data_IF_181536798242
#
_entry.id   IF_181536798242
#
_cell.length_a   1.000
_cell.length_b   1.000
_cell.length_c   1.000
_cell.angle_alpha   90.00
_cell.angle_beta   90.00
_cell.angle_gamma   90.00
#
_symmetry.space_group_name_H-M   'P 1'
#
loop_
_entity.id
_entity.type
_entity.pdbx_description
1 polymer ?
#
# COMPACT_ATOMS: atom_id res chain seq x y z
N UNK A 1 -1.41 -39.23 32.03
CA UNK A 1 -2.48 -38.62 30.75
C UNK A 1 -2.53 -37.26 30.21
N UNK A 2 -2.51 -37.21 29.17
CA UNK A 2 -1.98 -36.08 29.24
C UNK A 2 -3.91 -35.34 28.39
N UNK A 3 -4.00 -33.69 28.97
CA UNK A 3 -5.38 -33.78 28.94
C UNK A 3 -5.96 -33.36 27.53
N UNK A 4 -7.26 -33.44 27.73
CA UNK A 4 -7.96 -33.34 26.74
C UNK A 4 -8.22 -31.83 26.53
N UNK A 5 -8.15 -31.22 25.08
CA UNK A 5 -8.36 -30.34 24.41
C UNK A 5 -9.51 -30.08 24.22
N UNK A 6 -9.92 -28.96 25.09
CA UNK A 6 -11.72 -29.08 24.87
C UNK A 6 -12.21 -28.61 23.12
N UNK A 7 -13.45 -29.32 23.05
CA UNK A 7 -14.08 -28.86 21.78
C UNK A 7 -14.67 -27.41 21.54
N UNK A 8 -14.28 -26.41 21.02
CA UNK A 8 -15.10 -25.50 20.54
C UNK A 8 -16.53 -25.42 20.28
N UNK A 9 -17.39 -24.75 20.82
CA UNK A 9 -18.13 -24.88 20.73
C UNK A 9 -18.98 -23.74 20.00
N UNK A 10 -20.55 -23.72 18.85
CA UNK A 10 -21.01 -22.99 18.35
C UNK A 10 -20.58 -21.38 18.70
N UNK A 11 -20.00 -20.72 17.81
CA UNK A 11 -20.38 -19.02 18.28
C UNK A 11 -21.83 -18.93 17.72
N UNK A 12 -22.83 -18.43 18.53
CA UNK A 12 -23.70 -18.06 18.46
C UNK A 12 -24.34 -16.34 18.58
N UNK A 13 -25.01 -16.09 17.22
CA UNK A 13 -25.51 -15.48 16.77
C UNK A 13 -25.64 -13.59 17.48
N UNK A 14 -25.61 -13.67 18.59
CA UNK A 14 -25.77 -12.53 19.77
C UNK A 14 -25.08 -11.61 19.03
N UNK A 15 -24.67 -11.12 18.27
CA UNK A 15 -23.40 -10.33 17.91
C UNK A 15 -24.11 -9.25 16.50
N UNK A 16 -24.85 -9.86 16.09
CA UNK A 16 -25.96 -9.48 14.65
C UNK A 16 -26.46 -7.77 14.81
N UNK A 17 -26.42 -7.46 15.83
CA UNK A 17 -27.53 -6.11 16.28
C UNK A 17 -26.49 -4.76 16.70
N UNK A 18 -25.90 -5.12 16.56
CA UNK A 18 -24.54 -3.88 16.92
C UNK A 18 -23.56 -3.57 16.33
N UNK A 19 -23.97 -4.12 14.92
CA UNK A 19 -23.00 -4.19 13.54
C UNK A 19 -23.19 -3.27 13.08
N UNK A 20 -24.52 -2.92 12.52
CA UNK A 20 -24.79 -1.69 11.63
C UNK A 20 -24.74 -1.15 11.49
N UNK A 21 -23.76 0.32 11.79
CA UNK A 21 -23.30 1.18 11.80
C UNK A 21 -22.64 1.24 10.67
N UNK A 22 -22.67 0.47 9.81
CA UNK A 22 -21.70 -0.11 8.59
C UNK A 22 -22.00 1.33 7.53
N UNK A 23 -23.17 1.76 7.50
CA UNK A 23 -23.49 2.79 6.06
C UNK A 23 -22.95 4.11 6.16
N UNK A 24 -22.40 4.60 7.46
CA UNK A 24 -21.76 6.33 7.71
C UNK A 24 -20.21 5.87 7.86
N UNK A 25 -20.10 4.37 7.89
CA UNK A 25 -18.41 4.02 8.04
C UNK A 25 -17.78 3.50 6.86
N UNK A 26 -18.59 3.01 6.12
CA UNK A 26 -18.00 2.27 4.60
C UNK A 26 -17.48 3.09 3.74
N UNK A 27 -18.37 4.18 3.73
CA UNK A 27 -18.06 5.13 2.63
C UNK A 27 -16.89 5.87 2.85
N UNK A 28 -17.08 6.89 4.05
CA UNK A 28 -15.84 7.64 4.61
C UNK A 28 -14.73 7.34 5.02
N UNK A 29 -14.72 5.89 5.45
CA UNK A 29 -13.19 5.45 5.59
C UNK A 29 -12.64 4.44 4.61
N UNK A 30 -12.97 4.57 3.24
CA UNK A 30 -12.30 3.89 2.40
C UNK A 30 -12.06 4.49 1.17
N UNK A 31 -13.34 6.07 0.92
CA UNK A 31 -12.71 6.78 0.11
C UNK A 31 -11.50 7.88 0.25
N UNK A 32 -11.12 7.80 1.90
CA UNK A 32 -9.53 8.51 1.39
C UNK A 32 -8.46 7.83 1.15
N UNK A 33 -8.14 7.97 -0.33
CA UNK A 33 -7.17 7.28 -1.67
C UNK A 33 -5.84 7.78 -1.43
N UNK A 34 -5.08 6.79 -0.36
CA UNK A 34 -3.51 7.24 -0.20
C UNK A 34 -2.84 6.57 -1.98
N UNK A 35 -3.61 6.11 -2.81
CA UNK A 35 -3.48 5.57 -4.39
C UNK A 35 -4.12 6.54 -5.35
N UNK A 36 -4.74 7.83 -5.00
CA UNK A 36 -5.13 8.66 -5.92
C UNK A 36 -3.77 9.34 -7.19
N UNK A 37 -2.45 9.39 -6.03
CA UNK A 37 -1.70 10.64 -6.07
C UNK A 37 -0.47 9.76 -7.01
N UNK A 38 -0.42 8.23 -7.69
CA UNK A 38 0.56 7.82 -8.82
C UNK A 38 0.23 7.80 -10.29
N UNK A 39 -1.02 8.76 -10.72
CA UNK A 39 -1.58 8.65 -12.06
C UNK A 39 0.03 9.33 -12.65
N UNK A 40 0.63 10.31 -12.17
CA UNK A 40 1.46 11.32 -12.71
C UNK A 40 3.05 10.15 -13.62
N UNK A 41 3.15 9.25 -13.15
CA UNK A 41 4.51 8.40 -13.39
C UNK A 41 4.23 7.29 -13.93
N UNK A 42 2.74 6.91 -14.56
CA UNK A 42 2.41 5.67 -15.45
C UNK A 42 1.91 5.18 -16.80
N UNK A 43 1.52 6.59 -17.48
CA UNK A 43 0.47 6.10 -18.73
C UNK A 43 0.84 7.31 -19.82
N UNK A 44 1.59 8.45 -19.84
CA UNK A 44 1.08 9.72 -21.08
C UNK A 44 3.22 9.32 -21.88
N UNK A 45 2.64 8.94 -22.83
CA UNK A 45 3.64 8.90 -23.94
C UNK A 45 4.42 8.02 -24.91
N UNK A 46 3.72 6.61 -24.69
CA UNK A 46 4.82 5.88 -25.30
C UNK A 46 3.97 5.08 -27.00
N UNK A 47 3.31 5.91 -26.99
CA UNK A 47 2.88 5.77 -28.46
C UNK A 47 2.64 6.51 -29.17
N UNK A 48 2.68 7.00 -30.48
CA UNK A 48 2.55 8.54 -31.50
C UNK A 48 3.68 9.45 -31.65
N UNK A 49 4.95 9.32 -32.15
CA UNK A 49 5.45 10.49 -32.42
C UNK A 49 7.17 10.82 -32.16
N UNK A 50 7.45 9.67 -33.18
CA UNK A 50 9.16 9.47 -33.47
C UNK A 50 9.13 9.51 -35.15
N UNK A 51 8.90 10.18 -35.87
CA UNK A 51 8.72 10.38 -37.15
C UNK A 51 9.29 11.58 -37.56
N UNK A 52 10.96 11.85 -37.91
CA UNK A 52 11.55 12.99 -37.91
C UNK A 52 12.36 13.69 -36.79
N UNK A 53 13.58 13.83 -37.08
CA UNK A 53 14.65 14.76 -36.23
C UNK A 53 16.41 14.19 -35.44
N UNK A 54 16.99 14.12 -36.79
CA UNK A 54 18.24 14.12 -36.11
C UNK A 54 19.06 14.16 -34.91
N UNK A 55 19.70 13.07 -34.79
CA UNK A 55 21.31 13.19 -34.10
C UNK A 55 21.54 14.49 -32.63
N UNK A 56 22.21 12.87 -31.55
CA UNK A 56 22.73 13.60 -31.32
C UNK A 56 23.16 12.10 -29.96
N UNK A 57 24.61 11.27 -30.05
CA UNK A 57 25.12 10.10 -29.51
C UNK A 57 24.68 10.44 -27.72
N UNK A 58 23.66 10.24 -27.49
CA UNK A 58 23.65 9.64 -25.95
C UNK A 58 23.96 8.57 -25.73
N UNK A 59 24.92 8.21 -24.98
CA UNK A 59 25.47 6.78 -24.39
C UNK A 59 24.17 5.75 -23.86
N UNK A 60 24.01 4.97 -24.11
CA UNK A 60 23.62 3.64 -23.58
C UNK A 60 23.45 4.01 -22.11
N UNK A 61 22.33 4.00 -21.55
CA UNK A 61 22.24 4.07 -20.28
C UNK A 61 22.89 2.32 -19.70
N UNK A 62 23.31 2.45 -18.66
CA UNK A 62 23.82 1.08 -18.23
C UNK A 62 22.20 0.19 -17.92
N UNK A 63 21.97 -0.74 -18.35
CA UNK A 63 20.54 -1.45 -17.95
C UNK A 63 20.82 -2.00 -16.44
N UNK A 64 19.70 -1.11 -15.80
CA UNK A 64 19.80 -1.24 -14.52
C UNK A 64 19.83 -2.59 -14.37
N UNK A 65 21.13 -3.46 -13.39
CA UNK A 65 21.05 -5.04 -13.75
C UNK A 65 19.78 -5.46 -13.16
N UNK A 66 18.75 -6.30 -14.11
CA UNK A 66 17.29 -6.47 -13.54
C UNK A 66 18.26 -7.83 -12.56
N UNK A 67 17.63 -7.11 -10.97
CA UNK A 67 17.75 -8.21 -9.93
C UNK A 67 16.57 -9.27 -10.35
N UNK A 68 16.54 -10.40 -10.37
CA UNK A 68 15.61 -11.27 -10.68
C UNK A 68 14.90 -11.99 -9.21
N UNK A 69 13.10 -12.11 -9.56
CA UNK A 69 12.10 -11.89 -8.74
C UNK A 69 12.36 -12.16 -7.41
N UNK A 70 13.16 -13.55 -7.66
CA UNK A 70 13.40 -14.39 -6.47
C UNK A 70 14.77 -14.04 -5.45
N UNK A 71 15.55 -13.69 -6.45
CA UNK A 71 16.26 -12.68 -5.56
C UNK A 71 15.98 -11.31 -4.44
N UNK A 72 15.12 -10.38 -5.13
CA UNK A 72 14.30 -9.82 -4.32
C UNK A 72 13.74 -10.09 -2.95
N UNK A 73 13.00 -11.31 -3.37
CA UNK A 73 12.05 -11.92 -2.45
C UNK A 73 13.00 -12.48 -1.35
N UNK A 74 14.29 -12.89 -1.37
CA UNK A 74 14.95 -13.31 -0.40
C UNK A 74 15.42 -12.46 0.41
N UNK A 75 15.77 -10.75 -0.27
CA UNK A 75 16.44 -9.72 0.36
C UNK A 75 14.76 -9.10 1.15
N UNK A 76 13.94 -9.40 0.62
CA UNK A 76 12.61 -9.08 1.25
C UNK A 76 12.07 -9.52 2.89
N UNK A 77 12.52 -11.18 2.30
CA UNK A 77 11.67 -11.83 3.37
C UNK A 77 13.35 -11.81 4.59
N UNK A 78 13.94 -11.67 3.96
CA UNK A 78 15.33 -11.42 5.44
C UNK A 78 14.69 -10.01 5.74
N UNK A 79 14.58 -8.97 5.36
CA UNK A 79 14.13 -7.48 5.75
C UNK A 79 13.27 -7.64 6.74
N UNK A 80 11.78 -8.38 6.31
CA UNK A 80 10.77 -8.93 7.41
C UNK A 80 10.47 -9.62 8.35
N UNK A 81 11.94 -10.70 8.34
CA UNK A 81 12.52 -11.53 9.87
C UNK A 81 13.06 -10.62 10.43
N UNK A 82 13.73 -9.32 9.92
CA UNK A 82 15.09 -8.76 10.88
C UNK A 82 13.82 -7.47 11.58
N UNK A 83 12.95 -6.54 10.98
CA UNK A 83 12.00 -6.25 11.53
C UNK A 83 10.93 -7.05 12.46
N UNK A 84 10.62 -8.05 12.29
CA UNK A 84 10.15 -9.16 13.11
C UNK A 84 10.64 -9.33 14.52
N UNK A 85 11.90 -9.15 14.13
CA UNK A 85 13.27 -9.85 15.23
C UNK A 85 13.31 -8.58 16.25
N UNK A 86 13.43 -7.60 15.80
CA UNK A 86 12.95 -6.05 16.67
C UNK A 86 12.17 -5.64 17.14
N UNK A 87 11.19 -6.08 17.24
CA UNK A 87 9.29 -5.86 17.14
C UNK A 87 10.10 -6.14 19.05
N UNK A 88 8.88 -4.90 19.73
CA UNK A 88 8.88 -5.56 21.07
C UNK A 88 7.60 -6.63 21.07
N UNK A 89 7.73 -7.03 22.35
CA UNK A 89 6.57 -8.03 22.71
C UNK A 89 5.32 -8.30 22.04
N UNK A 90 4.48 -7.56 22.59
CA UNK A 90 3.47 -6.54 21.71
C UNK A 90 3.44 -6.45 20.21
N UNK A 91 4.62 -5.79 19.89
CA UNK A 91 4.29 -5.96 18.34
C UNK A 91 4.49 -6.91 17.52
N UNK A 92 5.55 -8.25 18.28
CA UNK A 92 5.37 -9.35 17.65
C UNK A 92 4.26 -10.15 17.52
N UNK A 93 3.40 -9.77 18.70
CA UNK A 93 1.74 -10.42 18.49
C UNK A 93 0.59 -9.73 17.49
N UNK A 94 1.26 -8.33 17.46
CA UNK A 94 0.08 -7.70 16.39
C UNK A 94 0.67 -8.25 14.95
N UNK A 95 1.91 -8.27 14.53
CA UNK A 95 2.70 -9.40 13.28
C UNK A 95 2.24 -10.48 13.11
N UNK A 96 1.64 -11.43 14.09
CA UNK A 96 1.05 -12.58 13.87
C UNK A 96 -0.12 -12.62 13.93
N UNK A 97 -1.01 -11.32 14.46
CA UNK A 97 -2.23 -11.01 14.07
C UNK A 97 -2.77 -10.81 12.60
N UNK A 98 -1.93 -9.65 12.22
CA UNK A 98 -1.88 -9.13 11.16
C UNK A 98 -1.72 -10.69 9.71
N UNK A 99 -0.95 -11.84 10.51
CA UNK A 99 -0.59 -12.92 9.19
C UNK A 99 -1.66 -13.68 9.56
N UNK A 100 -1.83 -13.50 10.55
CA UNK A 100 -3.27 -14.48 10.57
C UNK A 100 -4.25 -14.16 9.73
N UNK A 101 -4.97 -13.05 9.52
CA UNK A 101 -6.19 -12.59 8.91
C UNK A 101 -5.34 -12.83 7.37
N UNK A 102 -4.27 -11.69 7.37
CA UNK A 102 -4.01 -12.37 6.01
C UNK A 102 -4.19 -13.38 5.17
N UNK A 103 -3.32 -14.73 5.97
CA UNK A 103 -3.92 -16.02 5.78
C UNK A 103 -5.39 -16.42 5.36
N UNK A 104 -5.85 -15.82 6.34
CA UNK A 104 -7.61 -16.55 6.22
C UNK A 104 -8.03 -16.08 5.16
N UNK A 105 -8.02 -14.76 4.76
CA UNK A 105 -8.67 -13.56 3.83
C UNK A 105 -8.47 -14.34 2.49
N UNK A 106 -6.91 -15.12 2.52
CA UNK A 106 -6.56 -15.12 1.04
C UNK A 106 -7.23 -16.45 1.15
N UNK A 107 -7.10 -17.59 1.63
CA UNK A 107 -7.66 -18.91 2.01
C UNK A 107 -8.95 -19.43 1.85
N UNK A 108 -9.60 -18.32 2.66
CA UNK A 108 -10.85 -18.82 2.45
C UNK A 108 -11.83 -17.61 1.94
N UNK A 109 -11.07 -15.79 1.21
CA UNK A 109 -11.64 -15.42 0.23
C UNK A 109 -12.70 -14.24 1.31
N UNK A 110 -11.89 -14.17 2.46
CA UNK A 110 -12.93 -13.71 3.12
C UNK A 110 -12.87 -11.89 2.62
N UNK A 111 -13.79 -11.52 2.73
CA UNK A 111 -13.55 -9.86 2.31
C UNK A 111 -13.76 -8.47 3.34
N UNK A 112 -14.30 -9.49 4.87
CA UNK A 112 -14.02 -8.23 6.04
C UNK A 112 -12.86 -8.81 6.68
N UNK A 113 -11.56 -7.87 6.00
CA UNK A 113 -10.05 -8.11 6.82
C UNK A 113 -10.27 -7.41 8.46
N UNK A 114 -10.78 -6.31 8.27
CA UNK A 114 -10.87 -5.32 9.57
C UNK A 114 -11.81 -5.87 10.66
N UNK A 115 -12.86 -6.68 10.18
CA UNK A 115 -13.39 -7.13 11.11
C UNK A 115 -13.05 -8.24 12.07
N UNK A 116 -12.04 -9.37 11.17
CA UNK A 116 -11.32 -10.57 11.32
C UNK A 116 -10.12 -9.64 12.54
N UNK A 117 -9.46 -8.51 12.01
CA UNK A 117 -8.44 -8.14 12.44
C UNK A 117 -9.08 -8.07 14.03
N UNK A 118 -9.60 -7.15 13.99
CA UNK A 118 -10.59 -6.57 15.25
C UNK A 118 -10.83 -7.98 16.41
N UNK A 119 -11.64 -9.07 15.98
CA UNK A 119 -11.78 -10.23 16.40
C UNK A 119 -10.26 -10.67 16.82
N UNK A 120 -9.27 -10.78 16.36
CA UNK A 120 -8.00 -11.53 16.39
C UNK A 120 -7.00 -10.70 17.50
N UNK A 121 -7.60 -9.41 17.40
CA UNK A 121 -6.82 -7.98 17.90
C UNK A 121 -7.15 -9.02 19.71
N UNK A 122 -8.44 -8.00 19.77
CA UNK A 122 -9.72 -8.28 20.97
C UNK A 122 -9.07 -9.76 21.83
N UNK A 123 -8.55 -11.38 21.39
CA UNK A 123 -8.12 -12.03 21.74
C UNK A 123 -6.62 -12.22 22.02
N UNK A 124 -5.57 -11.31 21.15
CA UNK A 124 -4.74 -11.49 21.30
C UNK A 124 -4.18 -10.28 22.18
N UNK A 125 -4.46 -9.32 22.21
CA UNK A 125 -4.02 -8.07 23.17
C UNK A 125 -4.74 -7.30 24.34
N UNK A 126 -6.17 -7.82 24.16
CA UNK A 126 -6.88 -7.59 24.97
C UNK A 126 -7.60 -6.02 24.75
N UNK A 127 -7.73 -4.63 26.13
CA UNK A 127 -7.62 -3.77 25.68
C UNK A 127 -7.38 -2.90 25.26
N UNK A 128 -7.93 -2.36 23.86
CA UNK A 128 -7.55 -1.50 22.91
C UNK A 128 -8.34 -0.48 21.94
N UNK A 129 -7.95 0.03 21.64
CA UNK A 129 -8.72 1.04 20.27
C UNK A 129 -7.72 0.82 18.81
N UNK A 130 -8.71 0.56 17.72
CA UNK A 130 -8.46 0.36 16.50
C UNK A 130 -9.02 1.62 15.62
N UNK A 131 -8.69 2.38 15.66
CA UNK A 131 -8.80 3.60 14.16
C UNK A 131 -7.80 3.56 13.21
N UNK A 132 -9.03 3.45 12.14
CA UNK A 132 -8.90 3.18 10.57
C UNK A 132 -7.87 4.55 10.27
N UNK A 133 -6.64 4.52 9.85
CA UNK A 133 -5.83 5.68 9.32
C UNK A 133 -6.47 5.93 7.37
N UNK A 134 -6.04 4.90 6.76
CA UNK A 134 -5.96 5.09 4.99
C UNK A 134 -6.13 4.06 4.50
N UNK A 135 -7.35 3.84 3.66
CA UNK A 135 -7.34 1.95 3.20
C UNK A 135 -6.62 1.01 4.29
N UNK A 136 -5.60 0.10 4.21
CA UNK A 136 -5.59 -0.85 5.04
C UNK A 136 -4.26 -0.74 6.33
N UNK A 137 -4.16 0.30 6.20
CA UNK A 137 -3.38 0.99 7.71
C UNK A 137 -4.74 1.25 8.80
N UNK A 138 -4.14 1.09 10.09
CA UNK A 138 -4.78 1.32 11.52
C UNK A 138 -3.60 1.70 12.32
N UNK A 139 -4.24 2.47 13.42
CA UNK A 139 -3.50 3.06 14.15
C UNK A 139 -4.60 2.22 15.00
N UNK A 140 -3.64 1.41 16.17
CA UNK A 140 -3.89 0.69 17.87
C UNK A 140 -2.94 1.54 18.87
N UNK A 141 -3.81 2.00 19.44
CA UNK A 141 -3.55 2.26 20.81
C UNK A 141 -3.75 0.84 21.92
N UNK A 142 -3.11 1.29 22.79
CA UNK A 142 -3.16 0.12 24.21
C UNK A 142 -2.55 0.86 25.51
N UNK A 143 -3.57 1.66 26.18
CA UNK A 143 -3.34 2.54 26.79
C UNK A 143 -2.16 3.69 26.77
N UNK A 144 -0.96 3.64 27.34
CA UNK A 144 -0.19 4.85 26.55
C UNK A 144 0.36 4.33 25.17
N UNK A 145 0.80 3.22 24.79
CA UNK A 145 1.64 2.96 23.80
C UNK A 145 0.42 2.85 22.41
N UNK A 146 1.42 3.54 21.25
CA UNK A 146 0.80 3.46 19.73
C UNK A 146 0.93 2.51 18.89
N UNK A 147 0.47 1.71 18.10
CA UNK A 147 1.17 0.92 16.60
C UNK A 147 0.73 1.55 15.39
N UNK A 148 1.29 1.74 14.21
CA UNK A 148 0.80 1.72 13.37
C UNK A 148 1.08 0.10 12.74
N UNK A 149 -0.44 -0.50 12.38
CA UNK A 149 -0.52 -1.57 11.82
C UNK A 149 -0.88 -1.50 10.26
N UNK A 150 -0.66 -2.32 9.30
CA UNK A 150 -1.15 -2.52 7.78
C UNK A 150 -0.62 -3.63 7.13
N UNK A 151 -1.29 -3.80 6.06
CA UNK A 151 -1.11 -4.63 4.94
C UNK A 151 -0.22 -4.42 3.90
N UNK A 152 1.05 -4.55 3.36
CA UNK A 152 1.81 -4.54 2.74
C UNK A 152 1.86 -4.80 1.32
N UNK A 153 1.27 -4.13 0.26
CA UNK A 153 1.29 -5.11 -0.64
C UNK A 153 2.70 -4.26 -1.75
N UNK A 154 3.70 -5.50 -2.53
CA UNK A 154 4.72 -5.20 -3.51
C UNK A 154 4.52 -5.93 -4.67
N UNK A 155 5.14 -5.78 -5.84
CA UNK A 155 5.76 -6.70 -6.88
C UNK A 155 6.87 -6.20 -7.19
N UNK A 156 7.63 -7.81 -7.15
CA UNK A 156 9.38 -7.87 -7.38
C UNK A 156 9.15 -8.17 -8.88
N UNK A 157 10.35 -7.58 -9.60
CA UNK A 157 10.40 -7.87 -11.14
C UNK A 157 10.09 -7.29 -12.22
N UNK A 158 8.69 -6.90 -12.47
CA UNK A 158 8.31 -6.30 -13.21
C UNK A 158 7.25 -4.65 -12.58
N UNK A 159 7.90 -3.75 -12.90
CA UNK A 159 7.17 -2.40 -12.65
C UNK A 159 6.09 -2.31 -13.57
N UNK A 160 5.86 -2.70 -14.38
CA UNK A 160 4.54 -2.18 -15.14
C UNK A 160 3.35 -2.98 -14.40
N UNK A 161 3.18 -4.45 -13.74
CA UNK A 161 2.28 -5.00 -12.94
C UNK A 161 2.31 -4.62 -11.94
N UNK A 162 2.72 -3.53 -11.14
CA UNK A 162 2.74 -2.57 -10.06
C UNK A 162 1.86 -1.89 -10.61
N UNK A 163 1.84 -0.99 -11.68
CA UNK A 163 0.75 0.01 -12.22
C UNK A 163 -0.36 -0.60 -12.38
N UNK A 164 -0.49 -1.79 -13.52
CA UNK A 164 -1.46 -2.11 -13.67
C UNK A 164 -2.24 -3.13 -12.17
N UNK A 165 -1.53 -3.31 -11.07
CA UNK A 165 -2.37 -3.98 -10.04
C UNK A 165 -2.88 -2.70 -8.96
N UNK A 166 -2.67 -1.00 -9.16
CA UNK A 166 -2.85 -0.07 -8.72
C UNK A 166 -3.97 0.04 -9.56
N UNK A 167 -4.37 -0.09 -11.13
CA UNK A 167 -5.56 0.53 -11.56
C UNK A 167 -6.54 -0.60 -11.47
N UNK A 168 -6.05 -1.81 -11.11
CA UNK A 168 -6.79 -2.66 -11.13
C UNK A 168 -7.59 -2.86 -9.11
N UNK A 169 -6.87 -2.49 -8.69
CA UNK A 169 -7.12 -2.53 -7.06
C UNK A 169 -7.91 -1.80 -7.07
N UNK A 170 -7.99 -0.06 -7.37
CA UNK A 170 -8.98 0.78 -7.52
C UNK A 170 -10.21 0.92 -7.78
N UNK A 171 -10.24 0.09 -8.81
CA UNK A 171 -11.61 -0.39 -9.95
C UNK A 171 -12.43 -1.74 -8.64
N UNK A 172 -11.18 -2.47 -8.51
CA UNK A 172 -11.94 -3.28 -7.23
C UNK A 172 -12.64 -3.00 -6.21
N UNK A 173 -12.04 -1.91 -5.41
CA UNK A 173 -12.34 -1.12 -4.08
C UNK A 173 -13.16 -0.20 -4.19
N UNK A 174 -13.49 0.67 -5.76
CA UNK A 174 -14.73 1.61 -6.46
C UNK A 174 -15.93 0.39 -6.08
N UNK A 175 -15.54 -0.87 -7.11
CA UNK A 175 -16.94 -1.74 -6.77
C UNK A 175 -17.39 -1.88 -5.82
N UNK A 176 -16.64 -2.60 -4.88
CA UNK A 176 -16.74 -2.94 -3.00
C UNK A 176 -17.86 -1.70 -2.63
N UNK A 177 -17.02 -1.05 -2.90
CA UNK A 177 -18.38 0.60 -2.56
C UNK A 177 -19.17 1.13 -3.03
N UNK A 178 -19.67 0.66 -4.05
CA UNK A 178 -20.64 1.31 -5.00
C UNK A 178 -21.91 1.07 -4.50
N UNK A 179 -23.44 1.99 -4.44
CA UNK A 179 -23.72 1.80 -4.07
C UNK A 179 -23.94 1.55 -2.44
N UNK A 180 -23.70 2.02 -1.84
CA UNK A 180 -23.86 2.35 -0.51
C UNK A 180 -22.88 0.88 0.10
N UNK A 181 -21.90 0.42 -0.62
CA UNK A 181 -21.08 -1.07 -0.54
C UNK A 181 -22.20 -1.88 -0.42
N UNK A 182 -22.97 -2.27 -1.00
CA UNK A 182 -23.86 -3.57 -1.44
C UNK A 182 -23.30 -4.52 -2.45
N UNK A 183 -22.11 -4.80 -2.85
CA UNK A 183 -21.16 -5.70 -3.59
C UNK A 183 -20.35 -6.03 -2.02
N UNK A 184 -20.57 -5.55 -1.01
CA UNK A 184 -19.67 -5.90 0.10
C UNK A 184 -20.30 -6.99 0.83
N UNK A 185 -21.75 -6.55 0.95
CA UNK A 185 -23.11 -7.43 1.40
C UNK A 185 -23.25 -8.38 1.22
N UNK A 186 -23.56 -8.40 -0.10
CA UNK A 186 -23.61 -9.59 -0.68
C UNK A 186 -22.59 -10.78 -0.85
N UNK A 187 -21.33 -10.34 -1.07
CA UNK A 187 -20.68 -11.56 -1.15
C UNK A 187 -20.12 -11.76 0.47
N UNK A 188 -20.59 -11.24 1.19
CA UNK A 188 -20.16 -11.38 2.99
C UNK A 188 -21.43 -12.83 3.23
N UNK A 189 -22.59 -12.44 2.17
CA UNK A 189 -24.35 -13.58 2.67
C UNK A 189 -23.70 -14.86 1.46
N UNK A 190 -22.84 -14.64 -0.07
CA UNK A 190 -22.79 -15.13 -0.63
C UNK A 190 -21.15 -15.14 -1.92
N UNK A 191 -20.80 -16.16 -0.88
CA UNK A 191 -19.30 -15.65 -1.40
C UNK A 191 -18.86 -16.02 -2.84
N UNK A 192 -20.46 -16.95 -3.85
CA UNK A 192 -20.42 -16.69 -4.76
C UNK A 192 -20.66 -16.56 -5.91
N UNK A 193 -21.10 -14.96 -5.57
CA UNK A 193 -21.14 -13.74 -6.50
C UNK A 193 -20.07 -13.42 -6.66
N UNK A 194 -18.61 -13.82 -6.70
CA UNK A 194 -17.52 -13.46 -6.81
C UNK A 194 -17.06 -13.17 -8.17
N UNK A 195 -17.74 -14.15 -9.49
CA UNK A 195 -17.34 -13.51 -10.61
C UNK A 195 -18.57 -12.91 -10.92
N UNK A 196 -19.49 -12.65 -10.43
CA UNK A 196 -20.25 -11.61 -11.19
C UNK A 196 -19.62 -10.15 -10.67
N UNK A 197 -18.83 -10.27 -9.31
CA UNK A 197 -18.55 -9.11 -9.14
C UNK A 197 -17.08 -8.46 -9.59
N UNK A 198 -16.36 -9.72 -9.67
CA UNK A 198 -15.18 -9.17 -10.68
C UNK A 198 -15.38 -8.93 -12.13
N UNK A 199 -16.48 -9.30 -12.70
CA UNK A 199 -16.80 -8.97 -13.86
C UNK A 199 -17.33 -7.18 -13.57
N UNK A 200 -18.35 -6.82 -12.92
CA UNK A 200 -19.09 -5.76 -12.82
C UNK A 200 -17.23 -5.01 -12.48
N UNK A 201 -16.40 -5.07 -12.10
CA UNK A 201 -15.20 -4.43 -11.38
C UNK A 201 -14.50 -4.34 -13.03
N UNK A 202 -14.47 -5.24 -13.30
CA UNK A 202 -13.93 -5.38 -14.95
C UNK A 202 -14.57 -4.20 -15.55
N UNK A 203 -16.03 -3.84 -15.68
CA UNK A 203 -16.73 -3.17 -16.55
C UNK A 203 -16.43 -1.33 -16.15
N UNK A 204 -16.07 -1.37 -14.43
CA UNK A 204 -16.04 -0.15 -14.00
C UNK A 204 -14.46 0.38 -14.37
N UNK A 205 -13.50 -0.72 -14.71
CA UNK A 205 -12.20 -0.12 -15.03
C UNK A 205 -12.19 -0.29 -16.37
N UNK A 206 -13.24 -0.11 -17.44
CA UNK A 206 -12.97 -0.03 -18.90
C UNK A 206 -13.82 1.33 -19.25
N UNK A 207 -14.90 1.63 -18.28
CA UNK A 207 -15.81 2.44 -18.63
C UNK A 207 -14.75 4.17 -17.75
N UNK A 208 -13.74 3.65 -16.73
CA UNK A 208 -12.44 4.84 -16.33
C UNK A 208 -11.99 5.20 -17.41
N UNK A 209 -11.46 4.30 -18.47
CA UNK A 209 -10.41 4.49 -19.65
C UNK A 209 -11.50 5.00 -20.57
N UNK A 210 -12.59 4.70 -20.73
CA UNK A 210 -13.19 5.17 -21.94
C UNK A 210 -13.51 6.56 -22.00
N UNK A 211 -13.43 7.41 -20.82
CA UNK A 211 -13.78 8.65 -20.08
C UNK A 211 -12.41 9.12 -19.81
N UNK A 212 -11.32 9.50 -20.98
CA UNK A 212 -9.98 9.75 -21.02
C UNK A 212 -9.83 10.92 -20.94
N UNK A 213 -10.93 11.91 -20.47
CA UNK A 213 -10.35 12.96 -19.62
C UNK A 213 -9.84 12.47 -18.23
N UNK A 214 -8.77 13.34 -18.17
CA UNK A 214 -8.69 13.76 -16.35
C UNK A 214 -10.11 13.75 -16.04
N UNK A 215 -10.69 13.56 -15.01
CA UNK A 215 -11.99 13.30 -14.32
C UNK A 215 -11.22 14.36 -13.91
N UNK A 216 -11.93 15.85 -14.49
CA UNK A 216 -11.70 17.39 -13.82
C UNK A 216 -11.88 16.90 -12.47
N UNK A 217 -11.33 17.03 -11.36
CA UNK A 217 -11.20 16.01 -10.09
C UNK A 217 -12.73 17.05 -9.21
N UNK A 218 -13.70 16.07 -9.60
CA UNK A 218 -15.22 17.06 -9.96
C UNK A 218 -15.30 17.47 -8.58
N UNK A 219 -15.27 19.22 -8.75
CA UNK A 219 -14.99 19.89 -7.96
C UNK A 219 -14.57 19.71 -6.67
N UNK A 220 -13.83 19.48 -6.42
CA UNK A 220 -13.41 18.46 -5.08
C UNK A 220 -13.43 19.53 -3.84
N UNK A 221 -15.12 20.17 -3.70
CA UNK A 221 -15.16 21.44 -2.82
C UNK A 221 -13.93 20.71 -1.03
N UNK A 222 -13.09 21.80 -1.19
CA UNK A 222 -11.56 20.56 -0.50
C UNK A 222 -10.74 21.93 -0.38
N UNK A 223 -10.07 22.46 0.85
CA UNK A 223 -8.80 22.74 1.02
C UNK A 223 -7.73 22.22 -0.23
N UNK A 224 -7.16 23.31 -0.89
CA UNK A 224 -5.72 22.98 -1.57
C UNK A 224 -4.47 22.73 -0.50
N UNK A 225 -3.69 21.81 -0.67
CA UNK A 225 -2.36 22.42 -0.56
C UNK A 225 -1.47 23.41 -1.09
N UNK A 226 -0.99 24.55 0.18
CA UNK A 226 -0.13 25.83 -0.57
C UNK A 226 1.04 25.35 -1.23
N UNK A 227 1.31 24.20 -1.16
CA UNK A 227 2.35 24.01 -1.85
C UNK A 227 2.66 22.62 -3.19
N UNK A 228 1.61 22.26 -3.15
CA UNK A 228 1.19 21.35 -4.34
C UNK A 228 0.11 21.62 -4.85
N UNK A 229 -0.80 22.42 -4.77
CA UNK A 229 -1.99 22.82 -5.21
C UNK A 229 -3.24 21.48 -5.40
N UNK A 230 -2.60 20.01 -4.47
CA UNK A 230 -3.63 18.80 -4.78
C UNK A 230 -4.28 19.09 -3.66
N UNK A 231 -5.65 18.60 -3.46
CA UNK A 231 -6.60 18.07 -2.33
C UNK A 231 -5.50 17.63 -0.92
N UNK A 232 -5.76 18.28 -0.24
CA UNK A 232 -5.13 17.83 1.42
C UNK A 232 -5.70 15.98 1.92
N UNK A 233 -6.55 15.54 0.73
CA UNK A 233 -6.79 14.29 0.82
C UNK A 233 -5.52 13.15 -0.05
N UNK A 234 -5.18 14.10 -0.85
CA UNK A 234 -3.90 13.11 -2.00
C UNK A 234 -2.94 12.90 -0.89
N UNK A 235 -1.47 12.40 -1.81
CA UNK A 235 -0.17 12.33 -1.02
C UNK A 235 0.01 11.90 0.26
N UNK A 236 -1.14 11.66 0.71
CA UNK A 236 -0.86 11.23 2.47
C UNK A 236 0.15 9.95 2.88
N UNK A 237 1.01 10.08 3.38
CA UNK A 237 1.51 9.09 4.53
C UNK A 237 1.14 9.21 5.92
N UNK A 238 1.14 7.96 6.55
CA UNK A 238 0.89 7.71 7.45
C UNK A 238 -0.63 9.02 8.19
N UNK A 239 -1.28 8.79 7.15
CA UNK A 239 -2.92 9.97 7.52
C UNK A 239 -2.39 11.53 7.24
N UNK A 240 -1.13 12.00 6.97
CA UNK A 240 -0.55 13.01 6.87
C UNK A 240 -0.61 13.68 5.42
N UNK A 241 -0.93 14.86 4.99
CA UNK A 241 -0.50 15.41 3.44
C UNK A 241 0.94 15.30 3.42
N UNK A 242 1.60 14.93 2.73
CA UNK A 242 3.47 14.61 2.34
C UNK A 242 3.37 15.14 1.19
N UNK A 243 3.53 16.29 0.60
CA UNK A 243 4.22 16.86 -1.11
C UNK A 243 5.32 15.89 -1.47
N UNK A 244 4.92 15.35 -2.81
CA UNK A 244 6.00 14.46 -3.75
C UNK A 244 6.95 15.38 -3.99
N UNK A 245 8.76 15.81 -3.97
CA UNK A 245 9.18 16.34 -4.37
C UNK A 245 10.50 15.88 -4.69
N UNK A 246 11.42 16.56 -5.67
CA UNK A 246 12.93 15.97 -5.86
C UNK A 246 13.46 16.94 -5.60
N UNK A 247 14.55 16.72 -4.51
CA UNK A 247 15.06 16.91 -3.95
C UNK A 247 16.78 16.39 -3.74
N UNK A 248 17.64 17.13 -3.67
CA UNK A 248 19.06 17.05 -3.74
C UNK A 248 19.68 16.36 -2.29
N UNK A 249 20.40 15.50 -1.32
CA UNK A 249 20.88 15.06 -0.47
C UNK A 249 21.72 15.16 -0.14
N UNK A 250 22.85 15.96 0.69
CA UNK A 250 24.37 16.01 0.42
C UNK A 250 24.97 14.99 2.06
N UNK A 251 26.02 13.97 1.86
CA UNK A 251 26.47 13.63 3.19
C UNK A 251 27.67 13.08 2.55
N UNK A 252 28.74 12.82 3.25
CA UNK A 252 30.30 12.43 3.44
C UNK A 252 30.60 12.60 1.56
N UNK A 253 30.62 13.92 1.47
CA UNK A 253 31.31 14.60 0.33
C UNK A 253 30.46 14.15 -0.92
N UNK A 254 29.58 13.27 -0.84
CA UNK A 254 28.64 12.60 -1.76
C UNK A 254 26.97 13.55 -1.75
N UNK A 255 26.71 13.85 -3.04
CA UNK A 255 25.29 14.06 -3.64
C UNK A 255 24.40 13.21 -4.02
N UNK A 256 23.12 12.78 -3.80
CA UNK A 256 22.28 11.79 -4.68
C UNK A 256 20.74 12.75 -4.71
N UNK A 257 20.38 12.69 -5.95
CA UNK A 257 18.70 13.31 -6.04
C UNK A 257 17.99 12.15 -5.68
N UNK A 258 16.61 12.41 -4.88
CA UNK A 258 15.31 11.52 -4.63
C UNK A 258 14.60 12.26 -5.40
N UNK A 259 13.44 11.10 -6.47
CA UNK A 259 12.78 11.73 -7.26
C UNK A 259 11.37 11.55 -6.43
N UNK A 260 11.38 10.71 -5.07
CA UNK A 260 9.96 10.60 -4.54
C UNK A 260 10.19 10.80 -2.60
N UNK A 261 11.62 12.55 -2.31
CA UNK A 261 11.39 12.24 -1.24
C UNK A 261 9.79 13.51 -0.94
N UNK A 262 9.75 13.59 0.60
CA UNK A 262 8.39 14.10 0.55
C UNK A 262 8.78 15.07 1.73
N UNK A 263 8.24 16.29 1.38
CA UNK A 263 8.20 17.32 2.36
C UNK A 263 6.92 17.69 3.52
N UNK A 264 7.04 17.47 4.69
CA UNK A 264 6.27 17.40 5.77
C UNK A 264 5.80 18.88 6.02
N UNK A 265 4.11 18.54 6.01
CA UNK A 265 3.56 20.42 6.07
C UNK A 265 3.96 20.83 7.58
N UNK A 266 3.45 20.11 8.72
CA UNK A 266 3.45 20.00 10.18
C UNK A 266 4.68 20.09 10.66
N UNK A 267 5.65 19.50 9.64
CA UNK A 267 7.33 19.79 10.40
C UNK A 267 8.14 20.58 9.67
N UNK A 268 7.04 21.31 8.75
CA UNK A 268 7.89 22.29 7.54
C UNK A 268 9.08 21.94 6.85
N UNK A 269 9.23 20.66 6.86
CA UNK A 269 10.93 20.50 6.08
C UNK A 269 10.42 19.07 5.62
N UNK A 270 11.82 19.06 4.45
CA UNK A 270 12.14 17.79 3.97
C UNK A 270 12.56 16.73 4.90
N UNK A 271 11.70 15.67 4.77
CA UNK A 271 12.06 14.05 5.36
C UNK A 271 13.50 13.57 4.36
N UNK A 272 14.26 13.05 5.72
CA UNK A 272 15.28 12.82 5.56
C UNK A 272 15.53 11.60 4.34
N UNK A 273 16.86 11.28 3.71
CA UNK A 273 17.35 10.18 3.46
C UNK A 273 18.70 9.46 4.11
N UNK A 274 19.10 8.14 4.74
CA UNK A 274 20.15 8.39 5.13
C UNK A 274 20.92 7.66 3.68
N UNK A 275 22.21 8.35 4.49
CA UNK A 275 23.15 8.21 3.27
C UNK A 275 23.74 6.50 3.16
N UNK A 276 23.88 5.96 2.19
CA UNK A 276 24.44 4.72 1.74
C UNK A 276 25.99 4.42 2.68
N UNK A 277 26.80 5.30 2.52
CA UNK A 277 27.79 5.23 3.39
C UNK A 277 28.22 4.99 5.11
N UNK A 278 27.34 6.30 5.24
CA UNK A 278 27.36 6.44 7.12
C UNK A 278 26.16 6.41 7.55
N UNK A 279 25.21 5.56 6.93
CA UNK A 279 23.62 5.31 7.60
C UNK A 279 22.56 7.08 7.79
N UNK A 280 23.24 7.98 8.20
CA UNK A 280 23.31 9.28 8.77
C UNK A 280 22.28 9.59 7.49
N UNK A 281 20.90 10.78 8.06
CA UNK A 281 20.61 11.31 7.20
C UNK A 281 21.58 12.57 6.31
N UNK A 282 21.38 12.42 5.49
CA UNK A 282 22.01 13.80 4.37
C UNK A 282 21.45 15.14 4.46
N UNK A 283 21.94 15.92 4.30
CA UNK A 283 21.13 17.37 4.47
C UNK A 283 20.54 17.39 2.88
N UNK A 284 19.59 17.38 2.91
CA UNK A 284 18.58 18.35 1.90
C UNK A 284 19.21 19.60 1.21
N UNK A 285 18.97 19.91 0.06
CA UNK A 285 19.12 21.07 -0.65
C UNK A 285 17.92 21.91 -0.48
N UNK A 286 18.29 23.43 -0.27
CA UNK A 286 17.21 23.96 -0.66
C UNK A 286 16.63 24.24 -1.55
N UNK A 287 17.04 24.06 -2.50
CA UNK A 287 16.55 23.86 -3.99
C UNK A 287 15.64 22.62 -3.78
N UNK A 288 14.08 22.62 -4.27
CA UNK A 288 13.83 21.21 -4.53
C UNK A 288 12.38 21.84 -5.76
N UNK A 289 11.80 21.13 -6.42
CA UNK A 289 10.64 21.22 -6.84
C UNK A 289 9.99 19.70 -6.75
N UNK A 290 8.22 20.27 -7.32
CA UNK A 290 7.46 19.25 -7.10
C UNK A 290 7.30 18.32 -7.95
N UNK A 291 7.54 16.73 -7.68
CA UNK A 291 7.76 15.84 -8.10
C UNK A 291 6.57 15.69 -9.57
N UNK A 292 5.81 16.29 -9.85
CA UNK A 292 4.83 16.26 -10.97
C UNK A 292 5.29 17.22 -11.66
N UNK A 293 6.49 18.41 -11.01
CA UNK A 293 6.77 19.43 -12.36
C UNK A 293 7.92 18.63 -13.22
N UNK A 294 8.24 17.64 -12.83
CA UNK A 294 9.86 16.98 -13.15
C UNK A 294 9.30 16.51 -14.90
N UNK A 295 10.29 17.15 -15.95
CA UNK A 295 9.46 16.38 -17.06
C UNK A 295 10.36 14.64 -17.06
N UNK A 296 9.26 13.82 -17.76
CA UNK A 296 9.68 12.63 -18.06
C UNK A 296 10.98 12.25 -18.61
N UNK A 297 11.30 11.57 -17.84
CA UNK A 297 12.96 11.41 -18.97
C UNK A 297 13.88 11.43 -17.80
N UNK A 298 13.84 12.40 -16.82
CA UNK A 298 15.07 12.99 -16.05
C UNK A 298 15.00 11.89 -14.88
N UNK A 299 15.64 10.54 -14.92
CA UNK A 299 16.88 10.16 -13.78
C UNK A 299 15.70 9.17 -12.93
N UNK A 300 15.13 8.07 -13.44
CA UNK A 300 14.15 7.34 -12.75
C UNK A 300 15.06 6.92 -11.93
N UNK A 301 15.65 7.12 -11.11
CA UNK A 301 16.24 5.87 -10.00
C UNK A 301 15.28 5.16 -9.20
N UNK A 302 15.23 3.94 -9.17
CA UNK A 302 14.56 3.14 -7.94
C UNK A 302 14.69 3.79 -6.81
N UNK A 303 13.47 3.77 -6.00
CA UNK A 303 12.95 4.38 -4.56
C UNK A 303 13.67 3.81 -3.63
N UNK A 304 14.83 3.86 -3.05
CA UNK A 304 15.24 2.58 -1.57
C UNK A 304 14.54 3.23 -0.44
N UNK A 305 13.66 2.63 0.03
CA UNK A 305 12.76 2.75 1.07
C UNK A 305 13.32 2.04 1.96
N UNK A 306 14.78 1.25 2.46
CA UNK A 306 15.50 1.28 3.37
C UNK A 306 16.65 2.27 3.75
N UNK A 307 16.42 3.57 3.07
CA UNK A 307 17.29 4.81 3.06
C UNK A 307 16.23 6.17 3.24
N UNK A 308 14.68 5.81 3.45
CA UNK A 308 13.83 6.86 3.31
C UNK A 308 13.22 7.03 4.73
N UNK A 309 13.33 8.42 5.55
CA UNK A 309 13.01 8.14 6.94
C UNK A 309 11.38 8.23 6.77
N UNK A 310 10.37 8.62 5.83
CA UNK A 310 9.22 8.23 5.86
C UNK A 310 8.78 6.78 5.62
N UNK A 311 9.96 6.45 4.73
CA UNK A 311 8.96 4.74 4.80
C UNK A 311 9.70 4.01 6.10
N UNK A 312 10.62 4.87 7.19
CA UNK A 312 11.50 4.09 8.10
C UNK A 312 10.03 4.41 9.27
N UNK A 313 9.42 5.16 9.57
CA UNK A 313 8.29 6.47 10.21
C UNK A 313 7.06 5.66 10.01
N UNK A 314 6.90 5.52 8.76
CA UNK A 314 5.34 4.84 8.05
C UNK A 314 5.39 3.86 7.49
N UNK A 315 6.64 3.10 7.27
CA UNK A 315 6.55 1.27 6.86
C UNK A 315 6.91 1.83 5.31
N UNK A 316 6.24 2.88 4.44
CA UNK A 316 6.47 2.71 2.72
C UNK A 316 5.53 3.88 2.26
N UNK A 317 6.44 5.05 1.90
CA UNK A 317 6.13 6.55 0.87
C UNK A 317 5.74 6.02 0.24
N UNK A 318 6.15 4.72 -1.07
CA UNK A 318 5.57 4.33 -2.12
C UNK A 318 4.21 3.45 -1.92
N UNK A 319 4.22 2.78 -0.65
CA UNK A 319 4.06 1.09 -0.44
C UNK A 319 2.05 1.41 -0.98
N UNK A 320 1.92 -0.11 -1.25
CA UNK A 320 0.14 -0.22 -1.77
C UNK A 320 0.27 -0.54 -0.64
N UNK A 321 -0.54 -0.01 0.60
CA UNK A 321 -1.40 -0.52 1.78
C UNK A 321 -2.87 -0.88 1.18
N UNK A 322 -2.91 -2.21 0.86
CA UNK A 322 -3.93 -2.79 0.29
C UNK A 322 -4.63 -4.01 1.10
N UNK A 323 -6.15 -3.88 1.05
CA UNK A 323 -6.55 -5.33 2.08
C UNK A 323 -6.57 -6.56 0.88
N UNK A 324 -5.80 -7.72 1.82
CA UNK A 324 -5.48 -8.92 0.99
C UNK A 324 -7.06 -9.49 -0.02
N UNK A 325 -8.15 -9.48 -0.19
CA UNK A 325 -8.75 -9.50 -0.50
C UNK A 325 -8.58 -8.49 -1.41
N UNK A 326 -9.13 -7.32 -1.79
CA UNK A 326 -8.63 -6.27 -2.73
C UNK A 326 -7.43 -6.87 -3.95
N UNK A 327 -6.42 -7.18 -3.07
CA UNK A 327 -5.20 -7.15 -4.18
C UNK A 327 -5.71 -8.39 -4.82
N UNK A 328 -6.09 -9.79 -4.01
CA UNK A 328 -6.39 -10.76 -4.67
C UNK A 328 -7.14 -10.69 -5.54
N UNK A 329 -8.63 -10.37 -5.29
CA UNK A 329 -9.31 -9.90 -6.91
C UNK A 329 -8.60 -9.33 -7.65
N UNK A 330 -7.96 -7.86 -7.63
CA UNK A 330 -7.79 -6.99 -8.63
C UNK A 330 -6.20 -8.26 -9.55
N UNK A 331 -5.84 -9.09 -8.77
CA UNK A 331 -4.76 -10.16 -9.48
C UNK A 331 -5.59 -11.29 -10.07
N UNK A 332 -6.59 -11.73 -9.87
CA UNK A 332 -7.81 -12.45 -10.74
C UNK A 332 -8.50 -11.82 -11.61
N UNK A 333 -8.56 -10.60 -11.78
CA UNK A 333 -8.78 -9.85 -12.63
C UNK A 333 -7.68 -9.96 -14.06
N UNK A 334 -6.86 -9.46 -13.49
CA UNK A 334 -5.61 -9.37 -14.30
C UNK A 334 -5.09 -10.43 -14.80
N UNK A 335 -5.28 -11.66 -13.78
CA UNK A 335 -4.82 -12.61 -14.58
C UNK A 335 -5.84 -13.64 -15.24
N UNK A 336 -7.13 -13.33 -15.27
CA UNK A 336 -8.23 -13.98 -15.54
C UNK A 336 -8.57 -15.53 -14.72
N UNK A 337 -7.67 -15.78 -13.69
CA UNK A 337 -7.55 -17.03 -13.14
C UNK A 337 -7.56 -16.41 -11.27
N UNK A 338 -7.91 -17.21 -10.79
CA UNK A 338 -7.29 -16.69 -8.63
C UNK A 338 -5.82 -17.24 -8.25
N UNK A 339 -5.56 -16.21 -7.95
CA UNK A 339 -3.95 -15.81 -7.52
C UNK A 339 -3.77 -17.34 -6.71
N UNK A 340 -2.19 -18.18 -6.82
CA UNK A 340 -1.96 -19.61 -6.18
C UNK A 340 -1.18 -18.76 -5.01
N UNK A 341 -1.88 -17.79 -4.32
CA UNK A 341 -1.15 -17.39 -2.75
C UNK A 341 -0.26 -18.44 -1.90
N UNK A 342 0.92 -18.18 -1.71
CA UNK A 342 1.68 -18.77 -0.51
C UNK A 342 2.64 -18.30 0.30
N UNK A 343 2.53 -19.09 1.54
CA UNK A 343 3.01 -18.24 2.47
C UNK A 343 4.95 -18.47 1.89
N UNK A 344 5.59 -17.83 2.45
CA UNK A 344 7.37 -17.79 1.81
C UNK A 344 7.67 -17.81 3.27
N UNK A 345 8.35 -18.84 4.13
CA UNK A 345 9.28 -18.73 4.93
C UNK A 345 8.74 -18.35 5.99
N UNK A 346 8.97 -18.15 7.69
CA UNK A 346 8.66 -18.06 8.67
C UNK A 346 8.39 -16.39 8.98
N UNK A 347 8.91 -15.42 8.30
CA UNK A 347 8.60 -13.95 8.19
C UNK A 347 7.19 -14.00 8.01
N UNK A 348 6.27 -14.72 7.99
CA UNK A 348 4.81 -14.42 7.31
C UNK A 348 4.57 -13.65 6.29
N UNK A 349 5.09 -13.76 5.19
CA UNK A 349 5.12 -13.25 3.97
C UNK A 349 4.23 -14.24 2.79
N UNK A 350 3.32 -13.91 1.94
CA UNK A 350 2.40 -14.37 1.43
C UNK A 350 3.03 -13.95 -0.20
N UNK A 351 3.25 -14.63 -1.19
CA UNK A 351 3.81 -14.65 -2.39
C UNK A 351 2.37 -15.50 -3.42
N UNK A 352 2.11 -14.13 -4.29
CA UNK A 352 1.86 -15.05 -5.76
C UNK A 352 3.07 -15.13 -7.01
N UNK A 353 2.63 -15.53 -7.81
CA UNK A 353 3.69 -15.77 -8.98
C UNK A 353 2.46 -15.07 -10.02
N UNK A 354 3.00 -13.94 -10.48
CA UNK A 354 2.62 -13.56 -12.40
C UNK A 354 3.58 -13.37 -13.29
N UNK A 355 3.49 -14.29 -13.90
CA UNK A 355 4.66 -14.09 -15.40
C UNK A 355 5.99 -14.24 -14.86
N UNK A 356 6.50 -13.35 -15.34
CA UNK A 356 8.14 -12.56 -14.99
C UNK A 356 8.08 -11.76 -13.66
N UNK A 357 7.07 -12.01 -12.47
CA UNK A 357 7.10 -11.06 -11.40
C UNK A 357 6.23 -11.56 -10.04
N UNK A 358 7.02 -11.62 -8.92
CA UNK A 358 6.19 -11.65 -7.54
C UNK A 358 5.54 -10.17 -6.64
N UNK A 359 4.30 -11.01 -7.17
CA UNK A 359 3.17 -10.22 -6.06
C UNK A 359 3.30 -10.65 -4.36
N UNK A 360 3.47 -9.91 -3.76
CA UNK A 360 3.83 -9.81 -2.19
C UNK A 360 3.37 -9.24 -0.96
N UNK A 361 2.54 -9.78 -0.37
CA UNK A 361 1.47 -9.28 1.14
C UNK A 361 2.24 -9.72 2.12
N UNK A 362 2.70 -8.65 2.63
CA UNK A 362 2.96 -9.11 4.24
C UNK A 362 2.55 -7.50 5.34
N UNK A 363 2.44 -8.40 6.47
CA UNK A 363 2.43 -7.39 7.81
C UNK A 363 3.91 -6.63 7.87
N UNK A 364 2.89 -5.47 8.49
CA UNK A 364 3.98 -4.35 8.76
C UNK A 364 3.45 -3.82 10.05
N UNK A 365 4.09 -3.37 10.85
CA UNK A 365 3.91 -3.41 12.15
C UNK A 365 4.99 -1.94 12.87
N UNK A 366 4.53 -0.63 13.15
CA UNK A 366 5.42 0.07 13.50
C UNK A 366 5.03 0.76 14.99
N UNK A 367 6.25 0.83 15.60
CA UNK A 367 5.77 1.12 17.22
C UNK A 367 6.02 2.81 17.29
N UNK A 368 4.94 3.68 17.30
CA UNK A 368 4.83 5.24 17.49
C UNK A 368 5.62 5.06 18.60
N UNK A 369 7.17 5.52 18.88
CA UNK A 369 7.85 6.09 19.89
C UNK A 369 7.19 7.58 20.53
N UNK A 370 7.22 7.59 21.99
CA UNK A 370 6.73 9.05 22.34
C UNK A 370 7.32 9.66 21.88
N UNK A 371 6.97 11.02 20.84
CA UNK A 371 7.43 12.05 20.85
C UNK A 371 6.45 13.34 21.77
#
# INVERSE_FOLDING_TARGET
MPPKRGKTGPRGDAWAADAWAADAWAADAWAADAWAADNGWGSNGWASGWASGRSTKYSTAPSSASVKPAEELKLMAAKAKDIYEELPRTGKKLWKVLGTCIQNTLSAGVIHFERDLRVELDTAVGEHTLQRQSGSQWILSMGSSKYYISVRAEVLGNPDLLSELKRTTRAVKATLLNNGAEWLHDLVDNPHLKSSFLQSAHNYQDEDQGKGGRRSAGEVEGELCEICSKPWGQDRVGGKHMCRIVVSFHCCASKWTSMAARYNHEEARVMGQKCKKCGNYGKPSDKWQLADNVMPGEGTKPHRSELCETCEKYGNCRGAFSDPFVVASALEMYCGWPARWQKHGAAAVWTAKVEDAIVVLQPHVHVAEYW
#
